data_IF_790649726044
#
_entry.id   IF_790649726044
#
_cell.length_a   1.000
_cell.length_b   1.000
_cell.length_c   1.000
_cell.angle_alpha   90.00
_cell.angle_beta   90.00
_cell.angle_gamma   90.00
#
_symmetry.space_group_name_H-M   'P 1'
#
loop_
_entity.id
_entity.type
_entity.pdbx_description
1 polymer ?
#
# COMPACT_ATOMS: atom_id res chain seq x y z
N UNK A 1 -33.21 -3.21 -4.76
CA UNK A 1 -32.29 -2.40 -5.09
C UNK A 1 -31.38 -2.07 -4.52
N UNK A 2 -29.90 -3.01 -4.57
CA UNK A 2 -28.84 -2.19 -3.10
C UNK A 2 -28.66 -0.73 -3.40
N UNK A 3 -28.39 0.00 -3.00
CA UNK A 3 -28.08 0.99 -2.90
C UNK A 3 -26.63 1.08 -2.88
N UNK A 4 -25.69 0.54 -2.88
CA UNK A 4 -24.48 0.32 -2.12
C UNK A 4 -23.59 -1.02 -3.82
N UNK A 5 -22.38 -0.57 -3.67
CA UNK A 5 -21.50 -1.14 -4.26
C UNK A 5 -21.00 -2.68 -3.77
N UNK A 6 -20.87 -3.64 -4.75
CA UNK A 6 -21.27 -5.32 -4.14
C UNK A 6 -19.72 -5.39 -3.81
N UNK A 7 -18.81 -4.74 -4.38
CA UNK A 7 -17.22 -4.82 -4.25
C UNK A 7 -17.18 -4.01 -2.76
N UNK A 8 -16.78 -2.88 -3.14
CA UNK A 8 -16.59 -1.62 -2.51
C UNK A 8 -17.49 -1.25 -0.93
N UNK A 9 -18.30 -1.50 -1.12
CA UNK A 9 -19.74 -1.31 0.11
C UNK A 9 -19.92 0.21 -0.44
N UNK A 10 -19.48 0.93 -1.35
CA UNK A 10 -19.46 2.06 -1.11
C UNK A 10 -21.28 2.62 -1.44
N UNK A 11 -21.76 3.40 -0.83
CA UNK A 11 -23.08 4.05 -1.64
C UNK A 11 -23.36 4.82 -2.67
N UNK A 12 -23.92 4.01 -3.42
CA UNK A 12 -24.14 4.80 -5.12
C UNK A 12 -24.92 5.51 -5.18
N UNK A 13 -25.99 6.23 -4.27
CA UNK A 13 -26.73 7.31 -4.40
C UNK A 13 -26.50 8.44 -4.43
N UNK A 14 -25.12 8.99 -4.16
CA UNK A 14 -24.40 10.53 -3.76
C UNK A 14 -23.26 10.98 -4.80
N UNK A 15 -23.28 10.10 -5.96
CA UNK A 15 -21.98 10.11 -7.06
C UNK A 15 -23.12 9.91 -8.63
N UNK A 16 -22.62 11.07 -9.24
CA UNK A 16 -23.33 11.19 -11.05
C UNK A 16 -22.10 10.82 -11.24
N UNK A 17 -21.89 9.39 -11.17
CA UNK A 17 -20.83 8.74 -11.66
C UNK A 17 -21.35 7.15 -12.38
N UNK A 18 -21.44 7.50 -13.71
CA UNK A 18 -22.10 5.83 -14.16
C UNK A 18 -21.94 4.81 -13.54
N UNK A 19 -22.56 3.92 -12.78
CA UNK A 19 -22.64 2.94 -12.10
C UNK A 19 -22.60 1.32 -12.96
N UNK A 20 -22.32 0.12 -12.75
CA UNK A 20 -22.68 -0.79 -13.62
C UNK A 20 -23.48 -2.22 -12.67
N UNK A 21 -24.10 -2.20 -13.56
CA UNK A 21 -24.94 -3.99 -12.87
C UNK A 21 -24.05 -4.95 -13.65
N UNK A 22 -24.13 -5.86 -13.23
CA UNK A 22 -24.00 -7.33 -13.92
C UNK A 22 -25.18 -7.96 -14.72
N UNK A 23 -24.68 -8.20 -15.96
CA UNK A 23 -26.17 -8.37 -16.46
C UNK A 23 -26.03 -10.03 -16.61
N UNK A 24 -24.98 -10.04 -17.58
CA UNK A 24 -24.49 -12.02 -17.40
C UNK A 24 -23.36 -12.78 -16.25
N UNK A 25 -23.52 -13.84 -16.83
CA UNK A 25 -22.32 -14.41 -15.73
C UNK A 25 -21.11 -14.65 -16.39
N UNK A 26 -20.65 -13.82 -18.11
CA UNK A 26 -19.41 -13.68 -18.03
C UNK A 26 -19.05 -12.27 -17.21
N UNK A 27 -20.03 -11.29 -17.47
CA UNK A 27 -19.17 -10.50 -16.41
C UNK A 27 -19.22 -10.58 -15.20
N UNK A 28 -19.78 -11.34 -14.28
CA UNK A 28 -19.56 -12.01 -13.21
C UNK A 28 -18.11 -12.51 -12.83
N UNK A 29 -17.82 -13.76 -13.80
CA UNK A 29 -16.74 -13.51 -14.20
C UNK A 29 -15.55 -13.24 -14.30
N UNK A 30 -15.74 -12.09 -14.77
CA UNK A 30 -14.94 -11.11 -15.46
C UNK A 30 -14.46 -10.32 -14.26
N UNK A 31 -15.32 -9.81 -13.25
CA UNK A 31 -15.28 -9.27 -12.47
C UNK A 31 -15.04 -9.76 -11.03
N UNK A 32 -15.47 -10.77 -10.75
CA UNK A 32 -15.30 -11.58 -9.51
C UNK A 32 -13.64 -12.01 -9.68
N UNK A 33 -13.04 -12.25 -10.16
CA UNK A 33 -11.42 -13.08 -10.46
C UNK A 33 -10.68 -12.00 -9.88
N UNK A 34 -10.37 -10.32 -10.54
CA UNK A 34 -9.61 -9.64 -9.87
C UNK A 34 -10.05 -8.93 -8.69
N UNK A 35 -11.39 -9.14 -8.66
CA UNK A 35 -11.61 -8.69 -7.18
C UNK A 35 -12.05 -9.53 -5.52
N UNK A 36 -11.61 -11.00 -6.16
CA UNK A 36 -11.59 -12.14 -4.86
C UNK A 36 -12.84 -12.00 -3.98
N UNK A 37 -13.83 -12.11 -5.10
CA UNK A 37 -14.99 -12.05 -4.42
C UNK A 37 -16.63 -12.42 -5.21
N UNK A 38 -16.83 -13.34 -4.38
CA UNK A 38 -18.28 -14.03 -5.04
C UNK A 38 -19.53 -13.12 -5.62
N UNK A 39 -19.23 -12.38 -7.15
CA UNK A 39 -20.52 -11.95 -7.46
C UNK A 39 -21.27 -12.72 -7.91
N UNK A 40 -22.26 -12.10 -8.24
CA UNK A 40 -23.70 -12.45 -8.79
C UNK A 40 -24.35 -12.15 -9.48
N UNK A 41 -25.14 -12.33 -11.17
CA UNK A 41 -25.98 -11.47 -11.73
C UNK A 41 -27.34 -10.84 -11.00
N UNK A 42 -27.27 -9.32 -11.00
CA UNK A 42 -27.92 -8.35 -10.41
C UNK A 42 -26.73 -7.71 -9.69
N UNK A 43 -25.76 -7.51 -9.40
CA UNK A 43 -24.96 -7.04 -8.44
C UNK A 43 -24.65 -5.81 -9.17
N UNK A 44 -24.48 -4.89 -8.04
CA UNK A 44 -24.04 -3.40 -8.72
C UNK A 44 -22.70 -2.94 -8.72
N UNK A 45 -21.89 -3.15 -9.07
CA UNK A 45 -20.04 -2.08 -9.30
C UNK A 45 -20.04 -0.51 -9.30
N UNK A 46 -19.56 -0.33 -8.35
CA UNK A 46 -18.92 1.54 -8.56
C UNK A 46 -18.11 1.62 -9.86
N UNK A 47 -17.84 2.80 -10.14
CA UNK A 47 -17.16 3.80 -10.99
C UNK A 47 -15.58 2.97 -10.85
N UNK A 48 -15.04 3.11 -9.68
CA UNK A 48 -13.73 2.35 -9.47
C UNK A 48 -13.66 1.20 -9.55
N UNK A 49 -14.77 0.44 -9.08
CA UNK A 49 -14.62 -0.89 -9.30
C UNK A 49 -14.83 -1.91 -10.44
N UNK A 50 -15.50 -1.55 -11.62
CA UNK A 50 -15.64 -1.48 -12.86
C UNK A 50 -14.51 -1.55 -13.76
N UNK A 51 -13.38 -0.98 -13.14
CA UNK A 51 -12.39 -0.66 -14.10
C UNK A 51 -10.92 -1.52 -13.79
N UNK A 52 -11.20 -2.14 -12.06
CA UNK A 52 -10.26 -3.17 -11.72
C UNK A 52 -10.13 -4.20 -12.55
N UNK A 53 -10.82 -5.02 -14.07
CA UNK A 53 -10.04 -5.86 -14.72
C UNK A 53 -9.85 -5.04 -15.84
N UNK A 54 -9.81 -3.79 -16.06
CA UNK A 54 -8.94 -3.18 -17.13
C UNK A 54 -7.40 -2.28 -16.30
N UNK A 55 -7.05 -2.47 -15.54
CA UNK A 55 -6.36 -1.93 -14.71
C UNK A 55 -4.94 -3.17 -15.10
N UNK A 56 -4.42 -2.93 -16.57
CA UNK A 56 -3.89 -3.84 -16.62
C UNK A 56 -2.42 -4.14 -15.75
N UNK A 57 -1.88 -5.74 -15.46
CA UNK A 57 -1.38 -6.26 -15.12
C UNK A 57 0.52 -5.79 -15.91
N UNK A 58 0.58 -5.45 -15.42
CA UNK A 58 2.63 -5.62 -16.23
C UNK A 58 2.43 -7.05 -16.57
N UNK A 59 2.27 -6.73 -18.02
CA UNK A 59 2.51 -8.34 -18.69
C UNK A 59 4.15 -8.59 -19.32
N UNK A 60 4.28 -9.67 -18.19
CA UNK A 60 5.57 -10.72 -19.10
C UNK A 60 5.22 -10.65 -20.40
N UNK A 61 6.00 -10.13 -21.19
CA UNK A 61 5.56 -10.53 -22.64
C UNK A 61 7.00 -10.96 -23.42
N UNK A 62 7.10 -12.27 -23.47
CA UNK A 62 7.38 -13.32 -25.00
C UNK A 62 6.43 -13.51 -26.16
N UNK A 63 5.60 -12.09 -26.96
CA UNK A 63 6.36 -12.78 -28.14
C UNK A 63 5.89 -11.85 -28.85
N UNK A 64 5.87 -11.02 -30.09
CA UNK A 64 5.82 -10.36 -31.43
C UNK A 64 4.50 -10.39 -31.98
N UNK A 65 4.10 -10.10 -32.90
CA UNK A 65 4.37 -8.40 -33.62
C UNK A 65 3.41 -7.09 -34.31
N UNK A 66 3.49 -6.18 -34.11
CA UNK A 66 2.67 -5.62 -35.06
C UNK A 66 2.24 -4.08 -34.79
N UNK A 67 2.53 -2.70 -35.12
CA UNK A 67 3.18 -1.48 -34.81
C UNK A 67 1.49 -0.55 -34.95
N UNK A 68 2.00 0.71 -33.70
CA UNK A 68 1.05 1.39 -34.19
C UNK A 68 1.37 2.73 -32.86
N UNK A 69 2.07 3.36 -33.23
CA UNK A 69 2.32 4.44 -32.21
C UNK A 69 1.44 5.41 -31.36
N UNK A 70 1.42 6.16 -30.66
CA UNK A 70 1.23 7.75 -30.28
C UNK A 70 1.16 7.53 -29.00
N UNK A 71 1.98 8.75 -28.31
CA UNK A 71 2.10 9.38 -27.10
C UNK A 71 1.07 9.22 -26.09
N UNK A 72 1.96 9.62 -24.68
CA UNK A 72 1.03 10.07 -23.44
C UNK A 72 2.22 10.76 -23.25
N UNK A 73 2.09 12.23 -23.07
CA UNK A 73 2.21 13.29 -22.43
C UNK A 73 0.84 13.96 -22.19
N UNK A 74 0.46 13.44 -20.70
CA UNK A 74 -0.33 14.42 -21.05
C UNK A 74 -1.02 13.91 -19.01
N UNK A 75 -0.53 13.90 -18.03
CA UNK A 75 -0.94 14.71 -16.97
C UNK A 75 0.32 15.25 -16.18
N UNK A 76 0.96 16.56 -16.74
CA UNK A 76 1.50 17.58 -16.22
C UNK A 76 0.95 19.01 -16.83
N UNK A 77 -0.70 19.31 -16.17
CA UNK A 77 -0.46 20.57 -15.97
C UNK A 77 -2.08 20.12 -15.05
N UNK A 78 -1.96 20.87 -13.77
CA UNK A 78 -2.80 21.50 -12.79
C UNK A 78 -1.67 22.11 -11.78
N UNK A 79 -0.82 23.62 -12.82
CA UNK A 79 -0.39 24.73 -12.05
C UNK A 79 -0.29 25.58 -13.43
N UNK A 80 -0.82 26.85 -12.69
CA UNK A 80 -0.98 28.15 -13.35
C UNK A 80 -1.98 28.61 -14.43
N UNK A 81 -2.76 29.11 -13.64
CA UNK A 81 -3.86 29.93 -14.51
C UNK A 81 -3.68 31.74 -13.31
N UNK A 82 -2.61 32.27 -14.12
CA UNK A 82 -2.85 34.12 -13.95
C UNK A 82 -1.52 34.71 -14.91
N UNK A 83 -1.83 35.46 -15.62
CA UNK A 83 -1.18 36.11 -16.83
C UNK A 83 -0.27 36.76 -16.31
N UNK A 84 0.72 36.80 -16.65
CA UNK A 84 1.25 38.48 -17.26
C UNK A 84 2.24 38.58 -18.35
N UNK A 85 2.59 39.33 -19.33
CA UNK A 85 3.24 39.43 -20.44
C UNK A 85 4.91 39.47 -20.13
N UNK A 86 5.60 39.41 -20.92
CA UNK A 86 6.46 40.39 -21.74
C UNK A 86 7.20 39.84 -23.14
N UNK A 87 7.60 40.66 -24.19
CA UNK A 87 8.12 40.47 -25.51
C UNK A 87 9.49 39.87 -25.65
N UNK A 88 9.63 39.23 -27.21
CA UNK A 88 10.23 39.25 -27.52
C UNK A 88 11.83 38.09 -27.19
N UNK A 89 11.75 37.08 -28.70
CA UNK A 89 13.16 37.23 -29.27
C UNK A 89 13.34 35.58 -30.45
N UNK A 90 13.58 36.49 -31.34
CA UNK A 90 13.78 34.72 -32.43
C UNK A 90 15.11 34.80 -32.55
N UNK A 91 15.75 33.55 -32.20
CA UNK A 91 16.81 32.89 -32.88
C UNK A 91 16.89 31.31 -33.31
N UNK A 92 17.38 30.94 -34.45
CA UNK A 92 17.59 29.83 -35.50
C UNK A 92 19.13 29.60 -35.25
N UNK A 93 19.05 28.65 -35.85
CA UNK A 93 20.41 27.88 -35.86
C UNK A 93 20.27 26.49 -35.32
N UNK A 94 19.77 25.28 -36.53
CA UNK A 94 21.06 25.04 -37.23
C UNK A 94 21.40 23.83 -36.86
N UNK A 95 21.39 22.41 -37.60
CA UNK A 95 21.95 21.02 -37.41
C UNK A 95 23.44 20.69 -36.84
N UNK A 96 23.46 19.78 -35.94
CA UNK A 96 24.61 18.88 -36.05
C UNK A 96 25.82 19.05 -35.05
N UNK A 97 25.74 17.90 -34.17
CA UNK A 97 26.73 16.72 -33.84
C UNK A 97 26.65 15.82 -33.20
N UNK A 98 27.71 14.59 -33.76
CA UNK A 98 27.15 13.14 -33.04
C UNK A 98 27.52 13.42 -31.53
N UNK A 99 27.23 12.34 -30.84
CA UNK A 99 27.82 11.54 -29.66
C UNK A 99 27.76 12.68 -27.97
N UNK A 100 26.53 12.19 -27.61
CA UNK A 100 26.85 11.81 -25.84
C UNK A 100 25.73 10.32 -26.13
N UNK A 101 26.32 9.31 -25.28
CA UNK A 101 25.25 8.35 -24.52
C UNK A 101 24.59 8.63 -23.42
N UNK A 102 23.59 8.78 -23.87
CA UNK A 102 22.47 9.56 -22.62
C UNK A 102 22.17 7.91 -22.23
N UNK A 103 22.89 7.68 -21.48
CA UNK A 103 22.72 6.67 -20.67
C UNK A 103 21.32 6.73 -19.26
N UNK A 104 19.98 7.03 -19.90
CA UNK A 104 18.83 6.94 -19.27
C UNK A 104 18.61 5.78 -18.12
N UNK A 105 19.02 6.72 -16.96
CA UNK A 105 18.91 6.37 -15.61
C UNK A 105 17.94 4.85 -15.50
N UNK A 106 18.35 3.60 -15.28
CA UNK A 106 17.38 2.50 -15.06
C UNK A 106 16.05 3.14 -13.56
N UNK A 107 14.85 3.62 -14.45
CA UNK A 107 13.75 2.96 -13.60
C UNK A 107 13.99 1.93 -12.24
N UNK A 108 14.41 2.12 -11.30
CA UNK A 108 14.69 1.23 -10.30
C UNK A 108 13.33 0.95 -9.96
N UNK A 109 13.01 0.12 -10.66
CA UNK A 109 11.90 -1.44 -10.42
C UNK A 109 11.88 -1.51 -8.94
N UNK A 110 10.83 -0.63 -7.65
CA UNK A 110 10.88 -0.90 -6.44
C UNK A 110 10.59 -2.48 -6.31
N UNK A 111 11.03 -3.31 -5.79
CA UNK A 111 10.95 -4.56 -5.27
C UNK A 111 9.29 -4.61 -4.55
N UNK A 112 7.85 -4.34 -4.91
CA UNK A 112 6.99 -4.07 -4.13
C UNK A 112 6.05 -5.69 -3.97
N UNK A 113 5.54 -6.08 -3.26
CA UNK A 113 5.01 -7.15 -2.99
C UNK A 113 3.54 -6.32 -1.97
N UNK A 114 2.41 -7.88 -2.42
CA UNK A 114 1.40 -7.80 -1.89
C UNK A 114 0.83 -8.16 -0.75
N UNK A 115 0.87 -7.91 0.71
CA UNK A 115 0.67 -8.43 2.10
C UNK A 115 -0.68 -8.88 2.40
N UNK A 116 -1.10 -9.36 2.70
CA UNK A 116 -2.82 -9.51 3.61
C UNK A 116 -2.77 -8.60 4.78
N UNK A 117 -2.38 -7.53 4.47
CA UNK A 117 -2.50 -6.57 5.57
C UNK A 117 -3.54 -5.43 5.55
N UNK A 118 -4.02 -5.22 6.56
CA UNK A 118 -5.33 -4.43 6.92
C UNK A 118 -4.80 -2.70 6.94
N UNK A 119 -5.18 -2.60 6.53
CA UNK A 119 -4.46 -0.96 6.31
C UNK A 119 -5.50 0.32 5.88
N UNK A 120 -5.32 1.31 6.53
CA UNK A 120 -5.70 2.96 6.51
C UNK A 120 -5.59 3.19 5.18
N UNK A 121 -6.36 4.20 4.89
CA UNK A 121 -6.40 5.32 3.85
C UNK A 121 -5.02 5.56 3.27
N UNK A 122 -4.40 5.68 2.52
CA UNK A 122 -3.10 6.04 2.08
C UNK A 122 -3.13 7.57 1.99
N UNK A 123 -2.76 8.59 2.33
CA UNK A 123 -3.18 10.55 2.31
C UNK A 123 -2.05 10.24 2.44
N UNK A 124 -1.42 11.56 1.81
CA UNK A 124 -0.32 13.32 2.20
C UNK A 124 -1.45 14.35 2.48
N UNK A 125 -2.94 14.11 2.33
CA UNK A 125 -3.33 16.02 2.45
C UNK A 125 -3.93 16.15 3.19
N UNK A 126 -4.44 15.27 3.94
CA UNK A 126 -5.60 15.26 5.30
C UNK A 126 -5.30 14.11 6.47
N UNK A 127 -5.43 14.09 7.88
CA UNK A 127 -5.63 12.99 8.95
C UNK A 127 -6.06 11.83 8.59
N UNK A 128 -5.39 10.93 8.36
CA UNK A 128 -6.18 9.55 8.33
C UNK A 128 -7.57 9.51 9.41
N UNK A 129 -7.35 9.94 10.83
CA UNK A 129 -8.84 9.57 11.77
C UNK A 129 -9.59 10.73 11.42
N UNK A 130 -9.47 12.17 11.42
CA UNK A 130 -10.73 12.94 11.48
C UNK A 130 -10.45 13.81 10.10
N UNK A 131 -9.49 13.53 9.16
CA UNK A 131 -9.89 13.89 7.85
C UNK A 131 -9.50 15.43 7.89
N UNK A 132 -9.36 15.78 8.78
CA UNK A 132 -8.83 17.39 9.07
C UNK A 132 -7.58 18.08 8.06
N UNK A 133 -7.11 18.75 7.54
CA UNK A 133 -5.77 19.10 7.18
C UNK A 133 -5.38 20.19 7.62
N UNK A 134 -6.01 20.89 9.25
CA UNK A 134 -5.16 21.68 9.92
C UNK A 134 -4.39 20.72 11.45
N UNK A 135 -3.02 21.66 10.84
CA UNK A 135 -2.30 20.81 11.79
C UNK A 135 -1.57 19.62 12.15
N UNK A 136 -1.78 19.13 10.16
CA UNK A 136 -1.31 17.53 10.22
C UNK A 136 0.27 17.62 10.04
N UNK A 137 0.68 16.39 10.94
CA UNK A 137 2.07 16.16 10.47
C UNK A 137 2.36 14.63 10.50
N UNK A 138 3.65 14.49 9.46
CA UNK A 138 3.74 13.04 9.04
C UNK A 138 3.23 11.85 10.14
N UNK A 139 2.67 10.69 10.37
CA UNK A 139 3.06 10.12 11.38
C UNK A 139 4.14 9.24 11.74
N UNK A 140 5.05 9.66 12.84
CA UNK A 140 6.39 9.29 13.12
C UNK A 140 5.98 7.35 13.39
N UNK A 141 7.66 7.11 12.80
CA UNK A 141 7.28 5.47 12.71
C UNK A 141 6.78 4.74 14.30
N UNK A 142 7.33 5.56 15.42
CA UNK A 142 7.04 4.42 16.16
C UNK A 142 5.02 4.33 16.56
N UNK A 143 4.95 5.49 16.38
CA UNK A 143 2.71 5.32 16.19
C UNK A 143 1.96 4.50 15.36
N UNK A 144 3.04 4.39 13.63
CA UNK A 144 2.89 2.96 12.98
C UNK A 144 2.89 1.85 13.35
N UNK A 145 3.89 1.61 14.14
CA UNK A 145 4.06 0.40 14.71
C UNK A 145 3.70 0.27 15.81
N UNK A 146 2.85 1.11 16.75
CA UNK A 146 1.50 0.98 18.04
C UNK A 146 0.78 0.31 17.19
N UNK A 147 0.14 0.96 15.83
CA UNK A 147 -1.34 0.69 15.57
C UNK A 147 -0.98 -0.60 14.89
N UNK A 148 -0.29 -1.25 14.40
CA UNK A 148 -0.16 -2.62 13.85
C UNK A 148 0.20 -3.46 15.21
N UNK A 149 1.08 -3.14 16.15
CA UNK A 149 1.44 -3.99 17.17
C UNK A 149 0.13 -4.31 18.26
N UNK A 150 -0.71 -3.46 18.07
CA UNK A 150 -2.01 -3.21 19.01
C UNK A 150 -3.44 -3.69 18.45
N UNK A 151 -3.59 -3.34 16.91
CA UNK A 151 -4.47 -3.73 15.99
C UNK A 151 -4.51 -4.83 14.96
N UNK A 152 -3.52 -5.19 14.73
CA UNK A 152 -2.83 -5.27 13.68
C UNK A 152 -3.27 -4.63 11.80
N UNK A 153 -3.35 -3.21 12.12
CA UNK A 153 -3.55 -2.29 11.57
C UNK A 153 -1.99 -1.59 10.45
N UNK A 154 -1.95 -1.74 9.78
CA UNK A 154 -0.87 -0.80 8.69
C UNK A 154 -1.09 0.66 8.41
N UNK A 155 -0.27 1.43 8.87
CA UNK A 155 -0.16 3.09 8.41
C UNK A 155 0.97 2.62 7.36
N UNK A 156 0.41 3.02 5.61
CA UNK A 156 1.57 3.49 4.93
C UNK A 156 2.44 4.66 5.44
N UNK A 157 3.99 4.63 4.89
CA UNK A 157 4.63 5.49 4.62
C UNK A 157 4.14 6.81 4.11
N UNK A 158 4.58 7.69 5.18
CA UNK A 158 4.08 9.64 3.96
C UNK A 158 2.60 9.61 4.76
N UNK A 159 1.75 9.44 5.61
CA UNK A 159 0.23 9.48 6.26
C UNK A 159 0.63 10.54 7.26
N UNK A 160 -0.24 10.91 7.63
CA UNK A 160 -0.62 12.14 7.63
C UNK A 160 -1.55 12.23 8.95
N UNK A 161 -0.85 13.06 10.32
CA UNK A 161 -2.32 13.08 11.44
C UNK A 161 -2.08 14.21 11.99
N UNK A 162 -3.42 14.64 12.38
CA UNK A 162 -3.25 16.05 13.40
C UNK A 162 -2.38 15.55 15.11
N UNK A 163 -1.81 16.72 14.81
CA UNK A 163 -1.54 16.89 16.78
C UNK A 163 -2.08 16.55 17.72
N UNK A 164 -3.64 16.68 17.50
CA UNK A 164 -4.62 16.74 18.69
C UNK A 164 -4.54 14.74 19.01
N UNK A 165 -4.53 14.23 17.93
CA UNK A 165 -4.37 12.27 18.22
C UNK A 165 -3.03 11.75 18.71
N UNK A 166 -2.19 12.92 18.78
CA UNK A 166 -0.88 12.06 18.77
C UNK A 166 -0.17 12.87 20.00
N UNK A 167 0.09 12.05 21.13
CA UNK A 167 0.54 12.33 22.15
C UNK A 167 2.23 12.06 21.90
N UNK A 168 3.24 11.81 22.47
CA UNK A 168 4.55 11.93 22.17
C UNK A 168 4.61 10.81 21.51
N UNK A 169 4.24 11.60 20.09
CA UNK A 169 4.71 10.66 18.76
C UNK A 169 3.52 9.53 18.92
N UNK A 170 2.61 8.89 19.98
CA UNK A 170 1.94 7.64 19.50
C UNK A 170 0.42 8.02 19.31
N UNK A 171 0.04 7.24 19.59
CA UNK A 171 -1.47 7.08 19.39
C UNK A 171 -2.20 7.15 20.44
N UNK A 172 -3.24 7.72 21.32
CA UNK A 172 -4.17 6.88 22.44
C UNK A 172 -5.00 5.58 22.30
N UNK A 173 -5.35 5.23 22.99
CA UNK A 173 -5.83 3.76 22.70
C UNK A 173 -7.05 3.70 22.57
N UNK A 174 -8.12 5.39 22.70
CA UNK A 174 -9.09 4.98 21.58
C UNK A 174 -8.67 5.91 20.62
N UNK A 175 -7.94 6.33 20.03
CA UNK A 175 -7.77 6.92 18.73
C UNK A 175 -7.50 5.83 17.44
N UNK A 176 -6.69 4.47 18.28
CA UNK A 176 -6.21 3.67 17.71
C UNK A 176 -7.44 2.32 17.21
N UNK A 177 -8.45 2.40 18.60
CA UNK A 177 -9.96 2.21 18.11
C UNK A 177 -10.74 2.64 17.07
N UNK A 178 -10.35 3.94 16.78
CA UNK A 178 -10.60 4.87 15.72
C UNK A 178 -10.28 4.75 14.17
N UNK A 179 -8.97 3.80 14.26
CA UNK A 179 -8.63 3.71 12.83
C UNK A 179 -9.27 3.25 11.57
N UNK A 180 -10.34 3.73 10.97
CA UNK A 180 -11.24 2.95 9.68
C UNK A 180 -9.79 2.00 9.09
N UNK A 181 -10.36 0.74 8.96
CA UNK A 181 -9.81 -0.10 7.69
C UNK A 181 -10.00 0.30 6.26
N UNK A 182 -9.24 1.23 5.16
CA UNK A 182 -9.57 1.33 4.10
C UNK A 182 -9.57 -0.04 3.16
N UNK A 183 -8.65 -0.74 3.33
CA UNK A 183 -7.96 -2.36 2.66
C UNK A 183 -7.80 -2.97 3.60
N UNK A 184 -8.28 -4.85 3.45
CA UNK A 184 -7.38 -5.92 3.88
C UNK A 184 -6.23 -6.06 3.52
N UNK A 185 -5.67 -5.91 2.28
CA UNK A 185 -4.58 -5.81 1.61
C UNK A 185 -3.22 -4.40 1.17
N UNK A 186 -2.35 -4.40 2.01
CA UNK A 186 -1.13 -3.17 1.52
C UNK A 186 -0.18 -3.94 0.65
N UNK A 187 0.60 -2.25 -0.26
CA UNK A 187 1.61 -2.78 -0.98
C UNK A 187 2.56 -2.34 -0.23
N UNK A 188 3.57 -3.27 -0.31
CA UNK A 188 4.80 -2.41 0.80
C UNK A 188 5.96 -3.03 -0.36
N UNK A 189 7.14 -2.16 -0.34
CA UNK A 189 8.54 -2.37 -0.93
C UNK A 189 9.44 -3.18 -0.05
N UNK A 190 10.03 -4.18 -0.59
CA UNK A 190 10.81 -5.01 0.23
C UNK A 190 11.94 -4.04 1.40
N UNK A 191 12.46 -2.87 0.89
CA UNK A 191 12.65 -2.23 1.83
C UNK A 191 11.68 -1.64 2.99
N UNK A 192 10.47 -1.11 3.01
CA UNK A 192 9.52 -1.13 3.78
C UNK A 192 9.54 -2.28 4.57
N UNK A 193 9.00 -3.49 3.97
CA UNK A 193 9.22 -4.48 5.06
C UNK A 193 10.23 -5.36 5.53
N UNK A 194 11.38 -5.26 5.05
CA UNK A 194 12.99 -5.45 5.89
C UNK A 194 13.07 -4.20 7.39
N UNK A 195 12.72 -3.04 6.98
CA UNK A 195 12.44 -2.03 8.22
C UNK A 195 11.69 -1.95 9.21
N UNK A 196 10.19 -3.11 8.91
CA UNK A 196 9.45 -3.48 9.46
C UNK A 196 9.93 -4.40 10.92
N UNK A 197 10.08 -5.79 9.67
CA UNK A 197 10.79 -6.89 10.19
C UNK A 197 11.67 -6.51 11.41
N UNK A 198 12.76 -5.87 10.45
CA UNK A 198 14.04 -5.72 11.92
C UNK A 198 12.97 -4.70 13.68
N UNK A 199 12.51 -3.68 13.19
CA UNK A 199 11.74 -3.35 14.40
C UNK A 199 10.67 -3.94 14.65
N UNK A 200 9.99 -5.16 14.23
CA UNK A 200 9.64 -5.94 15.57
C UNK A 200 10.57 -7.14 15.97
N UNK A 201 11.31 -7.07 15.65
CA UNK A 201 12.59 -8.21 15.98
C UNK A 201 13.65 -7.46 17.29
N UNK A 202 13.61 -6.32 17.40
CA UNK A 202 14.28 -5.64 18.61
C UNK A 202 13.41 -4.98 19.71
N UNK A 203 12.09 -5.19 19.28
CA UNK A 203 11.15 -5.16 20.27
C UNK A 203 10.38 -6.54 21.06
N UNK A 204 10.81 -7.80 19.97
CA UNK A 204 10.40 -9.01 20.85
C UNK A 204 11.74 -9.10 21.64
N UNK A 205 13.05 -8.87 21.48
CA UNK A 205 14.04 -9.18 21.84
C UNK A 205 14.13 -8.27 23.46
N UNK A 206 13.79 -6.54 22.91
CA UNK A 206 13.47 -6.02 24.34
C UNK A 206 12.25 -6.59 25.36
N UNK A 207 11.15 -7.23 24.75
CA UNK A 207 10.30 -7.69 25.83
C UNK A 207 10.91 -8.88 26.42
N UNK A 208 11.44 -9.79 25.63
CA UNK A 208 12.29 -11.04 26.21
C UNK A 208 13.41 -10.82 27.33
N UNK A 209 14.00 -9.96 27.45
CA UNK A 209 15.06 -9.19 28.30
C UNK A 209 14.41 -8.86 29.02
N UNK A 210 13.21 -8.13 29.18
CA UNK A 210 12.80 -7.47 30.40
C UNK A 210 12.11 -8.68 31.16
N UNK A 211 11.70 -9.73 30.53
CA UNK A 211 10.48 -10.88 31.09
C UNK A 211 12.02 -11.73 31.97
N UNK A 212 13.01 -11.70 31.38
CA UNK A 212 13.98 -12.41 32.01
C UNK A 212 14.76 -12.09 33.19
N UNK A 213 14.83 -10.91 32.94
CA UNK A 213 15.22 -9.85 34.48
C UNK A 213 13.84 -9.76 35.46
N UNK A 214 12.60 -9.62 35.41
CA UNK A 214 12.01 -9.81 36.13
C UNK A 214 11.14 -11.23 36.57
N UNK A 215 12.30 -12.22 36.51
CA UNK A 215 12.33 -13.66 36.80
C UNK A 215 10.72 -14.02 36.79
N UNK A 216 9.74 -13.51 36.05
CA UNK A 216 8.59 -13.92 35.69
C UNK A 216 7.92 -15.22 34.78
N UNK A 217 9.03 -15.81 34.58
CA UNK A 217 8.90 -17.20 33.56
C UNK A 217 8.72 -17.89 34.17
N UNK A 218 7.06 -18.44 34.19
CA UNK A 218 6.46 -19.87 35.03
C UNK A 218 7.77 -21.23 34.24
N UNK A 219 8.27 -22.02 35.22
CA UNK A 219 9.39 -23.20 34.64
C UNK A 219 8.54 -24.09 33.41
N UNK A 220 8.04 -23.82 33.39
CA UNK A 220 7.00 -24.42 32.33
C UNK A 220 7.27 -24.23 30.49
N UNK A 221 7.69 -23.18 30.96
CA UNK A 221 7.72 -22.24 29.47
C UNK A 221 9.14 -22.59 29.05
N UNK A 222 9.93 -22.44 29.81
CA UNK A 222 11.53 -23.15 29.93
C UNK A 222 11.92 -24.12 29.17
N UNK A 223 11.58 -25.23 29.58
CA UNK A 223 11.92 -26.67 28.96
C UNK A 223 11.27 -26.81 27.33
N UNK A 224 10.27 -25.69 26.78
CA UNK A 224 9.92 -25.54 25.64
C UNK A 224 10.81 -24.96 24.99
N UNK A 225 10.93 -23.88 25.27
CA UNK A 225 12.10 -23.23 24.21
C UNK A 225 13.31 -24.22 24.56
N UNK A 226 13.95 -25.07 24.88
CA UNK A 226 15.72 -25.58 25.47
C UNK A 226 15.37 -26.80 24.74
N UNK A 227 13.86 -27.39 24.49
CA UNK A 227 13.69 -28.57 23.40
C UNK A 227 13.32 -28.08 22.03
N UNK A 228 12.73 -27.08 21.99
CA UNK A 228 12.84 -26.41 20.25
C UNK A 228 14.06 -26.30 19.50
N UNK A 229 15.17 -25.64 20.50
CA UNK A 229 16.69 -25.55 20.28
C UNK A 229 17.56 -26.75 19.73
N UNK A 230 17.38 -28.11 20.63
CA UNK A 230 18.32 -28.82 20.55
C UNK A 230 17.38 -29.92 19.26
N UNK A 231 16.15 -29.49 18.78
CA UNK A 231 15.53 -30.26 17.87
C UNK A 231 16.19 -29.79 16.30
N UNK A 232 16.73 -28.40 15.97
CA UNK A 232 17.08 -27.53 15.10
C UNK A 232 18.39 -28.19 14.74
N UNK A 233 19.17 -28.33 15.35
CA UNK A 233 20.79 -28.70 15.06
C UNK A 233 21.63 -30.04 15.01
N UNK A 234 20.29 -31.25 15.14
CA UNK A 234 20.97 -32.13 15.28
C UNK A 234 20.37 -32.57 13.76
N UNK A 235 19.65 -32.35 12.36
CA UNK A 235 18.99 -32.31 11.50
C UNK A 235 19.64 -32.56 10.38
N UNK A 236 21.19 -32.07 10.32
CA UNK A 236 21.44 -31.80 9.11
C UNK A 236 23.01 -32.38 8.95
N UNK A 237 23.40 -33.34 9.37
CA UNK A 237 25.09 -33.55 9.18
C UNK A 237 24.57 -35.78 8.71
N UNK A 238 24.55 -35.43 7.57
CA UNK A 238 25.47 -36.48 6.48
C UNK A 238 24.48 -37.64 5.77
N UNK A 239 24.12 -37.58 5.17
CA UNK A 239 24.30 -39.45 4.01
C UNK A 239 24.59 -39.23 3.01
N UNK A 240 25.99 -38.55 2.25
CA UNK A 240 25.84 -38.69 1.20
C UNK A 240 27.23 -40.67 1.00
N UNK A 241 25.89 -41.73 0.30
CA UNK A 241 26.35 -43.01 -0.23
C UNK A 241 25.94 -43.46 -1.06
#
# INVERSE_FOLDING_TARGET
MSGKCNNCGFILRKTGKRKKTLQTEDEVRKYSVPQMKLLKVGDVLCHKCRLIPYAKSPATDDTRPGPSRINIETERRDILQFESADEEDYHYYDDNDEDEDFCMSHSSDEDTMILPLKRVISTHKYCILCSSQSNIKTIPKEARYQAFIKRRIFIPNGDRCCSQHLIKNKFFEDELSRLRIHSNYSVLSAKEVSTFLDLLSEKVEATLFKQIGDSTMPEEKLKDTIDASRTTNTSTIIEFG
#
